data_IF_795097283384
#
_entry.id   IF_795097283384
#
_cell.length_a   1.000
_cell.length_b   1.000
_cell.length_c   1.000
_cell.angle_alpha   90.00
_cell.angle_beta   90.00
_cell.angle_gamma   90.00
#
_symmetry.space_group_name_H-M   'P 1'
#
loop_
_entity.id
_entity.type
_entity.pdbx_description
1 polymer ?
#
# COMPACT_ATOMS: atom_id res chain seq x y z
N UNK A 1 -20.26 -26.01 44.95
CA UNK A 1 -21.38 -25.27 43.56
C UNK A 1 -20.17 -23.85 42.88
N UNK A 2 -19.37 -24.49 41.92
CA UNK A 2 -18.05 -23.68 41.29
C UNK A 2 -18.96 -23.36 40.01
N UNK A 3 -18.80 -21.77 40.07
CA UNK A 3 -19.94 -21.53 38.44
C UNK A 3 -18.71 -20.61 38.26
N UNK A 4 -18.50 -21.73 36.57
CA UNK A 4 -17.17 -21.26 35.62
C UNK A 4 -17.93 -20.25 34.52
N UNK A 5 -17.46 -19.19 35.10
CA UNK A 5 -17.65 -18.05 34.48
C UNK A 5 -16.99 -18.38 32.74
N UNK A 6 -17.39 -18.69 31.98
CA UNK A 6 -16.98 -18.86 30.56
C UNK A 6 -16.72 -17.32 30.43
N UNK A 7 -15.83 -16.63 30.01
CA UNK A 7 -15.62 -15.56 29.33
C UNK A 7 -15.55 -15.59 27.98
N UNK A 8 -16.30 -15.50 27.12
CA UNK A 8 -16.38 -15.40 25.81
C UNK A 8 -15.50 -14.45 25.37
N UNK A 9 -14.32 -14.44 25.38
CA UNK A 9 -12.91 -13.55 24.27
C UNK A 9 -13.45 -12.82 23.10
N UNK A 10 -14.36 -12.27 22.83
CA UNK A 10 -14.85 -12.25 21.23
C UNK A 10 -13.38 -11.03 20.61
N UNK A 11 -12.88 -12.00 19.89
CA UNK A 11 -11.15 -11.89 19.29
C UNK A 11 -12.38 -10.73 18.27
N UNK A 12 -11.79 -9.47 18.55
CA UNK A 12 -12.59 -8.20 17.07
C UNK A 12 -11.41 -8.58 16.42
N UNK A 13 -11.32 -9.55 15.58
CA UNK A 13 -10.41 -9.13 14.19
C UNK A 13 -11.13 -8.06 13.20
N UNK A 14 -10.05 -6.86 13.96
CA UNK A 14 -9.73 -5.73 13.27
C UNK A 14 -9.54 -6.32 11.67
N UNK A 15 -10.53 -6.48 10.80
CA UNK A 15 -10.25 -6.54 9.54
C UNK A 15 -9.57 -5.45 9.12
N UNK A 16 -8.61 -5.74 8.73
CA UNK A 16 -7.66 -3.92 8.10
C UNK A 16 -8.15 -4.02 6.06
N UNK A 17 -9.41 -3.02 6.56
CA UNK A 17 -10.00 -2.61 5.14
C UNK A 17 -9.55 -2.14 4.01
N UNK A 18 -8.89 -2.58 3.19
CA UNK A 18 -8.25 -1.73 2.05
C UNK A 18 -8.95 -1.62 0.80
N UNK A 19 -8.46 -1.06 -0.09
CA UNK A 19 -9.03 -0.97 -1.33
C UNK A 19 -7.98 -1.32 -2.11
N UNK A 20 -8.53 -2.58 -2.70
CA UNK A 20 -7.82 -3.22 -3.56
C UNK A 20 -7.65 -2.71 -5.20
N UNK A 21 -7.25 -3.20 -6.46
CA UNK A 21 -7.56 -3.27 -7.68
C UNK A 21 -7.85 -4.32 -8.28
N UNK A 22 -8.21 -4.29 -9.21
CA UNK A 22 -8.44 -5.47 -10.63
C UNK A 22 -7.43 -6.34 -11.30
N UNK A 23 -6.05 -5.09 -10.94
CA UNK A 23 -4.97 -5.22 -12.09
C UNK A 23 -3.95 -4.25 -11.24
N UNK A 24 -2.59 -4.54 -12.14
CA UNK A 24 -1.59 -3.79 -11.47
C UNK A 24 -1.85 -2.81 -11.84
N UNK A 25 -1.28 -1.52 -11.26
CA UNK A 25 -1.60 -0.63 -11.92
C UNK A 25 -0.51 0.16 -11.79
N UNK A 26 0.00 1.41 -13.00
CA UNK A 26 -1.06 1.95 -13.43
C UNK A 26 -1.42 1.04 -15.02
N UNK A 27 -2.71 0.50 -15.22
CA UNK A 27 -2.72 -0.24 -16.58
C UNK A 27 -2.38 0.15 -18.04
N UNK A 28 -1.88 -1.15 -18.64
CA UNK A 28 -1.01 -0.62 -19.62
C UNK A 28 0.34 -0.18 -20.05
N UNK A 29 0.76 0.04 -18.63
CA UNK A 29 1.99 0.77 -18.31
C UNK A 29 3.33 -0.33 -18.50
N UNK A 30 4.35 -0.36 -19.08
CA UNK A 30 5.47 -1.00 -18.61
C UNK A 30 5.54 -1.78 -17.52
N UNK A 31 6.38 -2.96 -17.39
CA UNK A 31 7.08 -3.52 -16.07
C UNK A 31 8.20 -3.37 -16.42
N UNK A 32 8.91 -2.83 -14.78
CA UNK A 32 10.15 -2.57 -14.86
C UNK A 32 10.40 -3.90 -14.41
N UNK A 33 11.98 -4.42 -15.02
CA UNK A 33 12.20 -5.73 -14.69
C UNK A 33 13.13 -5.58 -13.48
N UNK A 34 13.70 -4.54 -13.06
CA UNK A 34 14.55 -4.11 -11.85
C UNK A 34 14.58 -3.16 -10.91
N UNK A 35 14.45 -2.90 -9.87
CA UNK A 35 14.68 -1.06 -9.21
C UNK A 35 15.42 -0.07 -10.02
N UNK A 36 14.83 1.01 -10.20
CA UNK A 36 15.91 2.29 -10.76
C UNK A 36 16.82 2.05 -9.63
N UNK A 37 17.71 2.46 -10.41
CA UNK A 37 19.50 3.05 -9.85
C UNK A 37 19.23 3.93 -8.44
N UNK A 38 18.31 5.00 -8.72
CA UNK A 38 18.04 6.60 -7.90
C UNK A 38 17.37 5.94 -7.01
N UNK A 39 16.26 4.69 -6.91
CA UNK A 39 15.22 3.84 -5.58
C UNK A 39 16.29 3.19 -4.87
N UNK A 40 17.37 2.78 -5.12
CA UNK A 40 18.31 1.90 -4.91
C UNK A 40 18.86 2.71 -3.52
N UNK A 41 18.98 1.89 -2.58
CA UNK A 41 20.09 2.67 -0.93
C UNK A 41 19.23 1.79 0.04
N UNK A 42 19.64 2.71 1.57
CA UNK A 42 19.13 2.28 2.38
C UNK A 42 18.37 3.73 3.03
N UNK A 43 16.97 3.31 3.47
CA UNK A 43 16.41 4.57 3.69
C UNK A 43 15.86 4.31 5.16
N UNK A 44 15.94 5.60 6.30
CA UNK A 44 15.36 5.45 7.65
C UNK A 44 13.67 5.75 7.43
N UNK A 45 13.20 4.14 7.81
CA UNK A 45 11.87 4.47 7.99
C UNK A 45 11.03 5.38 9.72
N UNK A 46 10.73 6.16 9.98
CA UNK A 46 10.06 6.53 10.91
C UNK A 46 8.70 6.51 10.68
N UNK A 47 8.12 5.88 11.43
CA UNK A 47 6.41 6.24 11.52
C UNK A 47 6.21 7.82 12.59
N UNK A 48 4.96 7.48 11.94
CA UNK A 48 4.61 9.35 12.39
C UNK A 48 4.41 9.59 13.73
N UNK A 49 4.60 9.05 14.43
CA UNK A 49 4.35 8.80 16.32
C UNK A 49 6.22 8.96 16.20
N UNK A 50 7.09 8.84 15.93
CA UNK A 50 8.31 9.02 16.26
C UNK A 50 9.29 7.68 16.70
N UNK A 51 8.30 6.36 17.38
CA UNK A 51 8.74 5.48 17.98
C UNK A 51 9.28 4.53 17.00
N UNK A 52 8.98 4.01 16.11
CA UNK A 52 9.79 3.04 15.76
C UNK A 52 10.77 3.79 14.36
N UNK A 53 12.09 2.88 14.43
CA UNK A 53 12.86 3.63 13.52
C UNK A 53 13.70 2.22 12.44
N UNK A 54 13.01 1.79 11.44
CA UNK A 54 13.56 0.59 10.92
C UNK A 54 14.05 1.17 9.65
N UNK A 55 15.71 0.05 8.93
CA UNK A 55 15.96 0.21 7.94
C UNK A 55 15.20 -0.29 6.77
N UNK A 56 14.79 -0.08 5.33
CA UNK A 56 14.35 -0.11 4.65
C UNK A 56 15.27 -0.33 3.44
N UNK A 57 16.04 -1.08 2.91
CA UNK A 57 16.94 -1.86 2.09
C UNK A 57 16.20 -1.78 0.79
N UNK A 58 16.35 -0.59 -0.06
CA UNK A 58 16.23 -1.05 -2.00
C UNK A 58 17.30 -1.57 -2.63
N UNK A 59 16.91 -3.00 -3.22
CA UNK A 59 18.39 -3.53 -3.90
C UNK A 59 17.99 -3.35 -5.30
N UNK A 60 18.76 -4.04 -6.21
CA UNK A 60 18.16 -4.58 -7.49
C UNK A 60 17.13 -4.72 -7.96
N UNK A 61 16.48 -6.41 -7.19
CA UNK A 61 15.24 -7.14 -7.02
C UNK A 61 14.70 -6.66 -6.31
N UNK A 62 14.84 -5.99 -5.33
CA UNK A 62 13.65 -6.41 -4.44
C UNK A 62 13.47 -5.08 -3.47
N UNK A 63 13.26 -5.31 -2.06
CA UNK A 63 13.31 -4.96 -0.94
C UNK A 63 13.33 -5.22 0.10
N UNK A 64 13.79 -4.73 1.04
CA UNK A 64 13.38 -5.89 2.54
C UNK A 64 13.72 -4.51 3.47
N UNK A 65 13.30 -4.86 5.08
CA UNK A 65 13.26 -3.90 6.17
C UNK A 65 13.83 -4.83 7.08
N UNK A 66 15.47 -4.23 7.66
CA UNK A 66 15.95 -4.96 8.31
C UNK A 66 15.56 -5.43 9.87
N UNK A 67 15.41 -6.03 10.19
CA UNK A 67 15.42 -6.62 11.62
C UNK A 67 13.52 -7.33 11.49
N UNK A 68 13.03 -7.16 10.29
CA UNK A 68 11.82 -7.58 10.09
C UNK A 68 11.71 -8.80 9.01
N UNK A 69 11.59 -9.64 9.05
CA UNK A 69 11.64 -11.13 8.28
C UNK A 69 10.38 -11.08 7.32
N UNK A 70 9.36 -10.35 7.63
CA UNK A 70 7.89 -10.54 7.09
C UNK A 70 7.81 -9.45 5.79
N UNK A 71 8.41 -8.05 6.14
CA UNK A 71 8.47 -6.33 5.01
C UNK A 71 9.64 -6.75 4.07
N UNK A 72 9.43 -7.52 3.18
CA UNK A 72 10.29 -7.75 2.18
C UNK A 72 9.27 -8.28 0.79
N UNK A 73 9.89 -8.07 -0.55
CA UNK A 73 9.06 -7.93 -1.50
C UNK A 73 10.63 -8.35 -2.86
N UNK A 74 10.24 -8.96 -3.99
CA UNK A 74 11.60 -9.13 -4.90
C UNK A 74 10.31 -8.85 -6.05
N UNK A 75 10.64 -8.50 -7.05
CA UNK A 75 10.30 -8.24 -8.07
C UNK A 75 10.38 -9.44 -9.21
N UNK A 76 8.83 -9.53 -9.52
CA UNK A 76 8.36 -10.87 -9.91
C UNK A 76 6.73 -11.12 -10.04
N UNK A 77 6.34 -11.97 -9.96
CA UNK A 77 4.86 -12.35 -10.57
C UNK A 77 4.29 -11.92 -8.88
N UNK A 78 4.70 -12.07 -7.46
CA UNK A 78 4.09 -11.49 -6.94
C UNK A 78 4.02 -9.86 -6.58
N UNK A 79 5.15 -9.42 -6.85
CA UNK A 79 6.02 -8.03 -6.81
C UNK A 79 5.96 -7.49 -8.62
N UNK A 80 4.81 -6.17 -8.33
CA UNK A 80 4.98 -5.68 -9.91
C UNK A 80 5.84 -4.19 -9.90
N UNK A 81 6.67 -3.80 -10.28
CA UNK A 81 6.81 -2.55 -10.40
C UNK A 81 6.55 -1.83 -12.05
N UNK A 82 6.08 -0.54 -11.44
CA UNK A 82 5.66 0.18 -12.59
C UNK A 82 6.24 2.10 -12.57
N UNK A 83 6.29 2.47 -13.68
CA UNK A 83 6.85 3.96 -13.70
C UNK A 83 5.53 4.95 -14.08
N UNK A 84 5.17 6.09 -13.59
CA UNK A 84 4.57 7.06 -14.56
C UNK A 84 4.16 7.93 -13.88
N UNK A 85 4.56 9.30 -14.92
CA UNK A 85 4.16 10.34 -14.47
C UNK A 85 5.14 11.26 -12.96
N UNK A 86 6.15 10.56 -13.21
CA UNK A 86 7.10 10.83 -11.85
C UNK A 86 6.97 10.04 -10.26
N UNK A 87 5.71 9.16 -10.58
CA UNK A 87 5.51 8.25 -9.51
C UNK A 87 6.12 6.52 -9.63
N UNK A 88 6.09 5.96 -8.71
CA UNK A 88 6.81 4.47 -9.00
C UNK A 88 5.12 3.24 -8.18
N UNK A 89 5.28 2.86 -8.50
CA UNK A 89 3.45 1.97 -8.53
C UNK A 89 4.20 0.50 -8.16
N UNK A 90 3.98 0.46 -7.22
CA UNK A 90 4.05 -1.27 -6.36
C UNK A 90 2.96 -1.76 -6.61
N UNK A 91 3.15 -2.55 -6.89
CA UNK A 91 1.77 -3.74 -6.85
C UNK A 91 2.37 -5.32 -6.70
N UNK A 92 1.51 -5.56 -4.75
CA UNK A 92 1.40 -6.51 -4.53
C UNK A 92 0.26 -7.46 -5.16
N UNK A 93 0.85 -8.70 -5.40
CA UNK A 93 -0.44 -9.79 -6.00
C UNK A 93 -0.76 -10.39 -4.37
N UNK A 94 -1.94 -10.27 -4.15
CA UNK A 94 -2.86 -11.28 -3.35
C UNK A 94 -3.49 -11.75 -3.41
N UNK A 95 -3.87 -12.59 -4.61
CA UNK A 95 -4.82 -12.71 -5.23
C UNK A 95 -5.98 -13.37 -4.63
N UNK A 96 -7.00 -12.94 -5.14
CA UNK A 96 -7.50 -12.27 -6.32
C UNK A 96 -7.11 -10.61 -6.56
N UNK A 97 -7.03 -10.53 -5.62
CA UNK A 97 -6.52 -8.58 -5.75
C UNK A 97 -4.85 -8.08 -5.63
N UNK A 98 -4.61 -6.92 -6.27
CA UNK A 98 -3.87 -6.26 -6.60
C UNK A 98 -3.43 -5.10 -5.65
N UNK A 99 -2.89 -5.48 -4.48
CA UNK A 99 -2.33 -4.16 -3.35
C UNK A 99 -1.38 -2.43 -4.30
N UNK A 100 -1.86 -1.83 -4.00
CA UNK A 100 -0.87 -0.97 -4.20
C UNK A 100 -0.31 0.37 -3.48
N UNK A 101 1.33 0.46 -3.55
CA UNK A 101 1.78 1.19 -3.20
C UNK A 101 2.50 1.94 -3.93
N UNK A 102 1.91 3.54 -3.57
CA UNK A 102 2.83 4.48 -4.43
C UNK A 102 3.78 5.50 -3.98
N UNK A 103 5.11 5.43 -4.55
CA UNK A 103 6.26 6.13 -4.16
C UNK A 103 6.66 6.97 -4.85
N UNK A 104 6.89 8.25 -4.35
CA UNK A 104 7.54 9.61 -5.30
C UNK A 104 9.12 9.47 -4.49
N UNK A 105 10.20 9.75 -5.37
CA UNK A 105 10.97 10.64 -5.04
C UNK A 105 11.17 11.84 -5.02
N UNK A 106 11.77 12.18 -3.97
CA UNK A 106 12.00 13.86 -3.73
C UNK A 106 13.35 14.48 -4.37
N UNK A 107 13.83 15.25 -4.21
CA UNK A 107 15.02 15.97 -5.48
C UNK A 107 16.16 15.74 -4.08
N UNK A 108 15.89 16.00 -2.54
CA UNK A 108 16.92 14.97 -1.90
C UNK A 108 17.29 13.95 -1.54
N UNK A 109 16.37 13.05 -2.27
CA UNK A 109 16.39 11.32 -2.43
C UNK A 109 15.52 10.74 -1.62
N UNK A 110 14.90 11.60 -0.35
CA UNK A 110 13.89 10.96 0.35
C UNK A 110 12.49 9.97 -0.78
N UNK A 111 12.28 9.82 0.03
CA UNK A 111 10.65 9.22 -0.74
C UNK A 111 9.76 9.66 0.32
N UNK A 112 8.41 9.53 -0.59
CA UNK A 112 6.89 9.80 -0.23
C UNK A 112 6.52 8.25 -0.40
N UNK A 113 6.00 7.92 0.89
CA UNK A 113 5.29 6.46 0.81
C UNK A 113 3.72 6.77 0.99
N UNK A 114 2.91 5.88 -0.07
CA UNK A 114 1.49 6.52 -0.06
C UNK A 114 0.57 5.55 -0.68
N UNK A 115 -0.32 5.36 -0.08
CA UNK A 115 -1.43 4.34 0.18
C UNK A 115 -2.80 4.67 0.26
N UNK A 116 -3.59 3.99 -0.14
CA UNK A 116 -5.07 4.23 0.33
C UNK A 116 -5.58 3.87 1.49
N UNK A 117 -5.88 4.87 1.95
CA UNK A 117 -6.34 4.96 3.60
C UNK A 117 -7.12 5.60 3.97
N UNK A 118 -8.28 5.66 4.43
CA UNK A 118 -9.51 6.23 5.27
C UNK A 118 -8.95 7.53 5.82
N UNK A 119 -8.06 7.25 6.81
CA UNK A 119 -7.47 8.34 7.57
C UNK A 119 -8.10 8.54 8.81
N UNK A 120 -8.75 9.33 9.15
CA UNK A 120 -9.31 9.80 10.49
C UNK A 120 -11.07 9.58 9.74
N UNK A 121 -11.54 9.58 8.45
CA UNK A 121 -12.79 8.80 8.04
C UNK A 121 -13.58 7.52 8.68
N UNK A 122 -14.79 7.49 9.08
CA UNK A 122 -14.24 5.59 8.86
C UNK A 122 -14.36 5.61 7.42
N UNK A 123 -14.35 4.09 7.25
CA UNK A 123 -14.21 3.27 6.06
C UNK A 123 -15.54 3.71 5.14
N UNK A 124 -16.63 3.81 5.90
CA UNK A 124 -18.09 3.83 5.05
C UNK A 124 -18.21 5.33 4.52
N UNK A 125 -17.47 5.87 5.10
CA UNK A 125 -17.29 7.47 5.00
C UNK A 125 -16.12 7.98 3.18
N UNK A 126 -15.15 7.09 3.79
CA UNK A 126 -13.98 6.60 2.68
C UNK A 126 -15.10 6.24 1.56
N UNK A 127 -15.52 4.78 2.04
CA UNK A 127 -16.27 4.59 0.46
C UNK A 127 -16.93 5.28 -0.35
N UNK A 128 -18.10 6.15 0.53
CA UNK A 128 -18.92 7.09 0.07
C UNK A 128 -18.56 8.08 -0.41
N UNK A 129 -17.15 8.55 -0.50
CA UNK A 129 -16.45 9.79 -1.16
C UNK A 129 -15.72 8.99 -2.34
N UNK A 130 -14.91 7.90 -2.18
CA UNK A 130 -14.05 7.12 -2.99
C UNK A 130 -15.32 7.02 -4.12
N UNK A 131 -16.31 6.58 -3.88
CA UNK A 131 -17.75 6.14 -5.06
C UNK A 131 -17.79 7.54 -6.06
N UNK A 132 -17.84 8.79 -5.65
CA UNK A 132 -18.54 9.75 -6.38
C UNK A 132 -17.25 9.97 -7.69
N UNK A 133 -15.89 9.36 -7.00
CA UNK A 133 -15.13 9.48 -8.46
C UNK A 133 -14.42 8.82 -9.21
N UNK A 134 -15.18 7.35 -8.88
CA UNK A 134 -14.79 5.77 -9.02
C UNK A 134 -15.77 5.10 -8.50
N UNK A 135 -16.46 3.93 -9.84
CA UNK A 135 -16.31 2.70 -9.63
C UNK A 135 -16.48 1.96 -8.51
N UNK A 136 -16.93 1.54 -7.40
CA UNK A 136 -16.04 0.43 -6.58
C UNK A 136 -17.10 -0.75 -6.92
N UNK A 137 -16.28 -1.94 -6.82
CA UNK A 137 -16.76 -2.84 -6.87
C UNK A 137 -16.52 -3.85 -5.29
N UNK A 138 -17.34 -4.61 -5.43
CA UNK A 138 -17.07 -5.64 -3.71
C UNK A 138 -17.96 -7.14 -3.92
N UNK A 139 -16.85 -7.28 -3.61
CA UNK A 139 -17.27 -9.15 -3.78
C UNK A 139 -16.90 -9.85 -2.41
N UNK A 140 -17.54 -11.08 -1.98
CA UNK A 140 -16.87 -11.59 -0.71
C UNK A 140 -16.04 -12.72 -1.07
N UNK A 141 -14.85 -12.88 -0.08
CA UNK A 141 -13.97 -13.77 -0.21
C UNK A 141 -14.10 -14.51 1.16
N UNK A 142 -14.32 -15.68 1.62
CA UNK A 142 -14.13 -16.48 3.16
C UNK A 142 -15.09 -15.75 3.79
N UNK A 143 -15.90 -14.94 3.84
CA UNK A 143 -16.78 -14.58 4.49
C UNK A 143 -16.37 -12.81 4.69
N UNK A 144 -16.02 -12.15 4.15
CA UNK A 144 -14.96 -11.01 4.53
C UNK A 144 -15.35 -10.17 2.87
N UNK A 145 -15.98 -9.14 3.12
CA UNK A 145 -16.38 -7.97 1.93
C UNK A 145 -15.12 -7.48 1.73
N UNK A 146 -15.14 -7.20 0.57
CA UNK A 146 -13.72 -6.80 0.14
C UNK A 146 -13.92 -5.45 -1.23
N UNK A 147 -13.06 -4.58 -1.56
CA UNK A 147 -13.39 -3.78 -2.28
C UNK A 147 -12.50 -3.36 -3.42
N UNK A 148 -13.12 -3.36 -4.26
CA UNK A 148 -11.82 -2.96 -5.46
C UNK A 148 -12.57 -2.21 -6.30
N UNK A 149 -11.36 -1.33 -7.13
CA UNK A 149 -11.51 -0.78 -7.91
C UNK A 149 -10.75 -0.82 -9.27
N UNK A 150 -11.08 0.07 -10.48
CA UNK A 150 -10.36 -0.44 -11.47
C UNK A 150 -10.12 1.19 -12.70
N UNK A 151 -8.94 1.75 -12.03
CA UNK A 151 -8.98 3.28 -12.76
C UNK A 151 -8.26 3.19 -13.46
N UNK A 152 -8.47 3.72 -14.97
CA UNK A 152 -7.71 4.33 -15.94
C UNK A 152 -6.71 4.80 -15.19
N UNK A 153 -5.19 5.52 -15.87
CA UNK A 153 -4.21 5.56 -15.26
C UNK A 153 -4.20 7.29 -15.13
N UNK A 154 -5.24 7.69 -15.84
CA UNK A 154 -5.46 9.49 -15.51
C UNK A 154 -6.75 9.59 -14.03
N UNK A 155 -7.18 8.65 -13.84
CA UNK A 155 -8.16 8.35 -12.81
C UNK A 155 -7.00 8.34 -11.67
N UNK A 156 -6.48 7.59 -11.91
CA UNK A 156 -5.65 6.82 -10.45
C UNK A 156 -4.72 8.50 -10.42
N UNK A 157 -4.26 9.32 -11.22
CA UNK A 157 -3.37 10.07 -10.65
C UNK A 157 -4.42 11.16 -10.39
N UNK A 158 -5.45 11.66 -10.69
CA UNK A 158 -6.28 12.23 -9.96
C UNK A 158 -7.19 11.77 -8.51
N UNK A 159 -6.80 10.69 -8.24
CA UNK A 159 -7.30 9.81 -6.73
C UNK A 159 -6.09 10.45 -5.76
N UNK A 160 -4.59 10.17 -6.40
CA UNK A 160 -3.34 11.07 -5.62
C UNK A 160 -3.69 11.42 -5.12
N UNK A 161 -3.89 12.86 -6.36
CA UNK A 161 -3.82 14.46 -5.95
C UNK A 161 -5.06 14.94 -5.41
N UNK A 162 -6.10 14.22 -5.17
CA UNK A 162 -6.91 14.46 -4.64
C UNK A 162 -6.87 13.86 -2.71
N UNK A 163 -5.84 13.30 -2.58
CA UNK A 163 -5.26 12.91 -1.51
C UNK A 163 -5.72 11.54 -0.88
N UNK A 164 -6.52 10.62 -1.67
CA UNK A 164 -7.37 9.36 -1.75
C UNK A 164 -6.04 8.56 -1.10
N UNK A 165 -4.91 8.60 -1.44
CA UNK A 165 -3.38 8.28 -1.13
C UNK A 165 -2.71 9.05 -0.01
N UNK A 166 -2.53 8.59 1.39
CA UNK A 166 -1.49 9.37 1.94
C UNK A 166 -0.32 8.70 2.41
N UNK A 167 0.18 9.51 2.89
CA UNK A 167 1.67 9.30 3.48
C UNK A 167 1.88 9.19 4.82
N UNK A 168 1.59 7.88 5.47
CA UNK A 168 1.77 7.73 7.18
C UNK A 168 3.24 7.42 7.53
N UNK A 169 4.68 7.57 6.65
CA UNK A 169 5.17 7.30 7.22
C UNK A 169 6.68 8.28 6.28
N UNK A 170 7.22 8.42 7.25
CA UNK A 170 8.83 9.54 6.83
C UNK A 170 9.43 8.67 6.23
N UNK A 171 9.80 8.11 4.97
CA UNK A 171 11.04 7.55 4.32
C UNK A 171 12.24 8.25 4.15
N UNK A 172 13.28 8.52 4.93
CA UNK A 172 14.74 9.09 4.54
C UNK A 172 15.63 8.72 3.97
N UNK A 173 16.18 9.24 3.29
CA UNK A 173 18.15 8.45 2.39
C UNK A 173 18.66 8.27 3.66
N UNK A 174 19.06 7.20 3.38
CA UNK A 174 20.65 7.28 4.41
C UNK A 174 21.65 7.54 3.58
N UNK A 175 22.65 8.38 3.86
CA UNK A 175 23.63 8.54 2.80
C UNK A 175 25.15 8.44 3.11
#
# INVERSE_FOLDING_TARGET
>A
MNKLCFALIIVCVVSCKEISFKESQPKGKSILSEMPSKLRGKYLLVEENGNNKDTLVITRQGYYVTGDSTTKGDLGDSLILKKYKGYYFFNDNENPEWLLRVVKQEANGDLVYMFMDSGEKSFDEYLRDLNKEIQIDSFEVKGEKLYQIDPTPKQLLNLIKKGYFKNTMRVTKIR
#
